data_IF_197306040926
#
_entry.id   IF_197306040926
#
_cell.length_a   1.000
_cell.length_b   1.000
_cell.length_c   1.000
_cell.angle_alpha   90.00
_cell.angle_beta   90.00
_cell.angle_gamma   90.00
#
_symmetry.space_group_name_H-M   'P 1'
#
loop_
_entity.id
_entity.type
_entity.pdbx_description
1 polymer ?
#
# COMPACT_ATOMS: atom_id res chain seq x y z
N UNK A 1 -13.66 8.03 -8.35
CA UNK A 1 -12.47 7.84 -7.14
C UNK A 1 -11.32 8.07 -7.59
N UNK A 2 -10.92 8.78 -6.77
CA UNK A 2 -9.16 8.59 -6.97
C UNK A 2 -8.05 7.79 -6.93
N UNK A 3 -7.28 7.70 -7.92
CA UNK A 3 -6.52 6.48 -8.57
C UNK A 3 -5.22 7.33 -7.80
N UNK A 4 -4.32 6.65 -6.76
CA UNK A 4 -3.34 6.99 -6.55
C UNK A 4 -2.02 5.91 -6.44
N UNK A 5 -1.19 6.67 -8.04
CA UNK A 5 0.31 5.29 -8.32
C UNK A 5 1.39 6.18 -7.62
N UNK A 6 2.11 5.26 -7.26
CA UNK A 6 3.68 5.07 -6.86
C UNK A 6 4.51 4.39 -7.89
N UNK A 7 5.56 5.01 -8.03
CA UNK A 7 6.59 4.14 -8.64
C UNK A 7 7.54 3.81 -7.46
N UNK A 8 8.13 2.81 -7.48
CA UNK A 8 9.21 2.03 -6.71
C UNK A 8 10.22 1.48 -7.21
N UNK A 9 11.82 1.28 -7.10
CA UNK A 9 12.54 0.38 -7.31
C UNK A 9 12.94 -0.61 -6.08
N UNK A 10 13.17 -1.93 -6.40
CA UNK A 10 13.16 -2.65 -5.61
C UNK A 10 14.46 -2.94 -4.85
N UNK A 11 14.62 -2.83 -3.51
CA UNK A 11 15.78 -2.48 -3.22
C UNK A 11 16.53 -4.05 -2.09
N UNK A 12 17.53 -3.65 -1.90
CA UNK A 12 18.29 -5.27 -1.37
C UNK A 12 18.01 -6.36 -0.46
N UNK A 13 17.38 -5.25 0.74
CA UNK A 13 16.70 -5.72 1.68
C UNK A 13 15.25 -6.26 1.80
N UNK A 14 14.62 -6.22 0.50
CA UNK A 14 13.24 -6.77 0.16
C UNK A 14 12.96 -7.53 -0.98
N UNK A 15 14.49 -8.26 -1.48
CA UNK A 15 14.35 -9.24 -2.04
C UNK A 15 14.94 -10.71 -1.16
N UNK A 16 13.73 -11.73 -2.13
CA UNK A 16 14.35 -12.91 -1.80
C UNK A 16 15.94 -13.61 -2.22
N UNK A 17 16.47 -14.65 -1.74
CA UNK A 17 17.55 -15.43 -2.98
C UNK A 17 17.60 -15.26 -4.04
N UNK A 18 16.39 -15.62 -4.69
CA UNK A 18 16.32 -15.44 -6.05
C UNK A 18 16.17 -14.09 -7.08
N UNK A 19 16.57 -13.18 -5.90
CA UNK A 19 16.92 -11.66 -6.19
C UNK A 19 15.40 -11.04 -6.91
N UNK A 20 14.39 -11.84 -6.47
CA UNK A 20 12.73 -10.98 -6.47
C UNK A 20 12.19 -10.78 -5.12
N UNK A 21 11.34 -10.06 -5.28
CA UNK A 21 10.59 -9.26 -4.37
C UNK A 21 10.04 -10.35 -2.81
N UNK A 22 9.95 -10.28 -2.08
CA UNK A 22 10.06 -10.84 -1.00
C UNK A 22 8.51 -10.61 -1.01
N UNK A 23 7.27 -11.84 -0.79
CA UNK A 23 5.83 -11.38 -0.78
C UNK A 23 5.85 -10.52 0.85
N UNK A 24 6.60 -10.63 1.75
CA UNK A 24 6.15 -9.85 2.76
C UNK A 24 6.68 -8.16 2.35
N UNK A 25 7.13 -8.15 1.98
CA UNK A 25 7.71 -6.57 1.39
C UNK A 25 6.70 -6.11 0.68
N UNK A 26 5.79 -7.20 -0.04
CA UNK A 26 4.20 -5.99 -0.65
C UNK A 26 3.60 -5.31 0.23
N UNK A 27 3.29 -5.96 1.42
CA UNK A 27 2.65 -5.54 2.24
C UNK A 27 3.26 -3.73 2.63
N UNK A 28 4.33 -3.80 2.73
CA UNK A 28 5.23 -3.27 3.55
C UNK A 28 5.11 -1.29 2.01
N UNK A 29 5.19 -2.04 0.78
CA UNK A 29 5.05 -1.05 -0.42
C UNK A 29 3.55 -0.88 -0.88
N UNK A 30 2.64 -1.57 -0.45
CA UNK A 30 1.17 -0.65 -0.23
C UNK A 30 1.04 0.09 0.84
N UNK A 31 1.45 -0.23 2.20
CA UNK A 31 1.07 0.46 3.35
C UNK A 31 1.93 1.97 3.26
N UNK A 32 3.43 1.73 2.57
CA UNK A 32 4.05 3.23 1.95
C UNK A 32 3.02 3.84 1.22
N UNK A 33 2.26 3.35 0.28
CA UNK A 33 1.92 4.23 -0.94
C UNK A 33 0.18 4.78 -0.23
N UNK A 34 -0.37 3.74 0.50
CA UNK A 34 -1.67 4.51 1.29
C UNK A 34 -1.16 5.70 2.04
N UNK A 35 -0.02 5.70 2.84
CA UNK A 35 0.28 6.39 3.28
C UNK A 35 0.07 7.97 2.66
N UNK A 36 1.32 7.67 1.97
CA UNK A 36 1.50 8.92 0.94
C UNK A 36 0.62 9.05 0.52
N UNK A 37 -0.66 8.41 0.10
CA UNK A 37 -2.17 8.70 -0.35
C UNK A 37 -2.80 9.85 0.59
N UNK A 38 -2.53 9.36 1.80
CA UNK A 38 -3.49 10.03 3.10
C UNK A 38 -3.07 11.31 2.97
N UNK A 39 -0.99 11.61 3.19
CA UNK A 39 -0.48 12.49 2.72
C UNK A 39 -0.99 13.50 2.21
N UNK A 40 -1.40 13.08 1.26
CA UNK A 40 -1.95 14.11 -0.03
C UNK A 40 -3.60 14.89 0.54
N UNK A 41 -4.48 14.01 1.00
CA UNK A 41 -5.66 14.54 1.75
C UNK A 41 -5.13 15.45 3.05
N UNK A 42 -4.70 15.29 3.93
CA UNK A 42 -3.90 15.55 4.84
C UNK A 42 -4.86 15.05 6.02
N UNK A 43 -4.72 13.49 5.75
CA UNK A 43 -4.80 13.28 6.84
C UNK A 43 -3.89 11.82 7.37
N UNK A 44 -2.44 12.35 6.95
CA UNK A 44 -1.69 11.07 7.60
C UNK A 44 -1.54 10.63 9.08
N UNK A 45 -0.67 9.89 9.50
CA UNK A 45 -0.69 9.53 10.53
C UNK A 45 0.11 10.99 11.24
N UNK A 46 0.70 12.05 10.50
CA UNK A 46 1.36 12.85 11.63
C UNK A 46 0.52 14.54 11.42
N UNK A 47 -1.12 14.19 10.28
CA UNK A 47 -1.71 15.00 10.46
C UNK A 47 -2.63 14.94 11.77
N UNK A 48 -3.02 13.51 11.42
CA UNK A 48 -3.77 13.15 12.76
C UNK A 48 -4.02 13.26 14.13
N UNK A 49 -2.76 12.94 14.44
CA UNK A 49 -2.23 12.72 15.64
C UNK A 49 -2.21 14.17 16.49
N UNK A 50 -2.11 15.04 15.85
CA UNK A 50 -2.67 16.47 16.38
C UNK A 50 -4.12 16.78 16.83
N UNK A 51 -4.78 15.82 16.42
CA UNK A 51 -6.08 15.74 16.83
C UNK A 51 -6.35 14.22 17.98
N UNK A 52 -5.18 13.47 18.26
CA UNK A 52 -5.36 12.70 19.38
C UNK A 52 -5.88 11.78 18.62
N UNK A 53 -5.37 11.60 17.66
CA UNK A 53 -6.48 10.60 16.82
C UNK A 53 -5.26 9.87 16.19
N UNK A 54 -5.25 8.02 15.73
CA UNK A 54 -4.35 7.48 15.05
C UNK A 54 -4.91 6.34 13.72
N UNK A 55 -4.43 6.11 13.28
CA UNK A 55 -4.42 5.02 11.91
C UNK A 55 -4.18 3.77 12.81
N UNK A 56 -4.80 2.70 12.31
CA UNK A 56 -4.85 1.42 12.63
C UNK A 56 -5.56 0.51 11.50
N UNK A 57 -4.78 -0.15 10.93
CA UNK A 57 -5.08 -1.25 9.84
C UNK A 57 -5.45 -2.29 10.45
N UNK A 58 -6.73 -2.47 10.39
CA UNK A 58 -7.53 -3.87 10.98
C UNK A 58 -7.40 -4.94 10.25
N UNK A 59 -7.13 -5.23 9.14
CA UNK A 59 -7.15 -6.03 8.31
C UNK A 59 -6.80 -5.74 6.64
N UNK A 60 -5.87 -6.55 6.45
CA UNK A 60 -5.89 -6.84 5.02
C UNK A 60 -5.35 -8.08 4.32
N UNK A 61 -5.83 -7.80 3.07
CA UNK A 61 -5.01 -9.20 2.72
C UNK A 61 -5.00 -9.07 0.67
N UNK A 62 -4.04 -10.29 0.53
CA UNK A 62 -3.46 -9.74 -1.03
C UNK A 62 -3.04 -11.40 -1.52
N UNK A 63 -2.92 -11.48 -3.06
CA UNK A 63 -3.15 -12.80 -3.69
C UNK A 63 -1.45 -11.70 -4.70
N UNK A 64 -0.79 -12.73 -5.03
CA UNK A 64 0.04 -12.91 -5.67
C UNK A 64 -0.46 -13.77 -7.15
N UNK A 65 -0.11 -13.03 -8.12
CA UNK A 65 -1.14 -13.27 -9.43
C UNK A 65 -0.03 -13.15 -10.97
N UNK A 66 1.18 -12.67 -10.81
CA UNK A 66 2.02 -12.74 -11.54
C UNK A 66 3.48 -12.76 -11.50
N UNK A 67 4.06 -12.19 -12.19
CA UNK A 67 5.97 -12.36 -12.32
C UNK A 67 6.23 -11.12 -11.43
N UNK A 68 6.96 -11.63 -10.39
CA UNK A 68 7.54 -10.44 -9.33
C UNK A 68 8.89 -10.07 -9.89
N UNK A 69 8.86 -8.87 -9.37
CA UNK A 69 10.06 -7.96 -10.00
C UNK A 69 10.77 -8.09 -9.19
N UNK A 70 12.39 -7.98 -10.16
CA UNK A 70 13.57 -8.54 -9.81
C UNK A 70 14.52 -7.44 -8.92
N UNK A 71 15.36 -7.72 -8.55
CA UNK A 71 16.78 -6.41 -7.86
C UNK A 71 16.84 -5.42 -8.90
N UNK A 72 16.67 -4.03 -8.22
CA UNK A 72 16.82 -2.94 -8.73
C UNK A 72 16.23 -2.52 -10.04
N UNK A 73 14.77 -3.34 -9.67
CA UNK A 73 14.26 -3.03 -11.16
C UNK A 73 12.75 -1.94 -10.80
N UNK A 74 12.30 -1.26 -11.19
CA UNK A 74 11.01 -0.41 -10.85
C UNK A 74 9.99 -1.36 -11.67
N UNK A 75 8.79 -0.83 -9.91
CA UNK A 75 7.67 -1.37 -10.26
C UNK A 75 6.35 -0.08 -9.73
N UNK A 76 5.34 -0.46 -9.81
CA UNK A 76 4.09 0.31 -9.38
C UNK A 76 3.08 -0.08 -8.71
N UNK A 77 2.74 0.62 -7.83
CA UNK A 77 1.73 0.47 -6.57
C UNK A 77 0.47 1.98 -6.75
N UNK A 78 -0.80 1.10 -7.27
CA UNK A 78 -1.68 1.85 -7.25
C UNK A 78 -2.81 1.25 -6.16
N UNK A 79 -3.28 2.71 -5.53
CA UNK A 79 -4.13 2.44 -4.41
C UNK A 79 -5.47 3.64 -4.69
N UNK A 80 -6.72 2.44 -4.43
CA UNK A 80 -7.71 3.89 -4.05
C UNK A 80 -8.65 3.34 -3.03
N UNK A 81 -9.18 4.66 -2.50
CA UNK A 81 -10.41 4.42 -1.50
C UNK A 81 -11.87 3.84 -2.60
N UNK A 82 -11.86 2.23 -2.04
CA UNK A 82 -13.57 2.01 -2.63
C UNK A 82 -14.92 2.20 -1.57
N UNK A 83 -14.36 2.51 -0.52
CA UNK A 83 -15.38 3.13 0.19
C UNK A 83 -14.56 3.60 1.92
N UNK A 84 -15.67 4.49 1.83
CA UNK A 84 -15.40 5.43 3.54
C UNK A 84 -16.83 5.22 3.93
N UNK A 85 -16.80 4.80 5.25
CA UNK A 85 -18.21 4.90 5.91
C UNK A 85 -17.81 4.66 7.55
N UNK A 86 -18.30 6.56 7.96
CA UNK A 86 -17.73 6.80 9.62
C UNK A 86 -16.39 6.68 9.35
N UNK A 87 -15.57 6.77 10.81
CA UNK A 87 -14.37 6.55 10.90
C UNK A 87 -13.34 5.23 10.39
N UNK A 88 -14.02 4.41 9.31
CA UNK A 88 -13.72 3.52 8.40
C UNK A 88 -12.91 4.13 6.98
N UNK A 89 -12.47 3.75 6.55
CA UNK A 89 -11.54 3.06 5.43
C UNK A 89 -11.09 2.28 4.47
N UNK A 90 -11.85 2.05 3.69
CA UNK A 90 -11.69 0.72 2.69
C UNK A 90 -10.56 0.93 1.32
N UNK A 91 -9.70 0.47 1.34
CA UNK A 91 -8.72 0.53 0.10
C UNK A 91 -8.06 -0.69 -0.24
N UNK A 92 -8.42 -0.70 -1.93
CA UNK A 92 -7.78 -1.71 -2.84
C UNK A 92 -6.43 -0.97 -2.94
N UNK A 93 -6.17 -1.95 -3.66
CA UNK A 93 -4.73 -1.87 -4.30
C UNK A 93 -3.92 -3.02 -4.89
N UNK A 94 -3.22 -2.30 -6.27
CA UNK A 94 -2.47 -3.33 -7.24
C UNK A 94 -1.15 -2.91 -7.57
N UNK A 95 -0.43 -4.01 -7.47
CA UNK A 95 1.65 -3.37 -7.99
C UNK A 95 1.01 -4.57 -9.03
N UNK A 96 1.95 -3.34 -10.18
CA UNK A 96 2.07 -3.74 -11.44
C UNK A 96 3.63 -3.68 -11.79
N UNK A 97 4.28 -4.66 -12.52
CA UNK A 97 5.67 -4.78 -13.08
C UNK A 97 5.69 -5.05 -14.68
N UNK A 98 6.12 -4.25 -15.39
CA UNK A 98 5.93 -4.22 -16.56
C UNK A 98 4.89 -4.58 -17.21
N UNK A 99 3.96 -3.73 -16.59
CA UNK A 99 2.61 -3.55 -17.25
C UNK A 99 1.48 -4.53 -16.41
N UNK A 100 2.17 -5.30 -16.00
CA UNK A 100 1.23 -6.52 -15.89
C UNK A 100 0.80 -6.91 -14.41
N UNK A 101 -0.13 -6.71 -13.85
CA UNK A 101 -0.47 -6.73 -12.10
C UNK A 101 0.38 -8.03 -11.61
N UNK A 102 1.23 -8.26 -10.31
CA UNK A 102 1.31 -9.39 -10.06
C UNK A 102 1.26 -9.11 -9.10
N UNK A 103 0.80 -8.49 -7.91
CA UNK A 103 -0.10 -8.35 -6.99
C UNK A 103 -1.56 -7.39 -6.23
N UNK A 104 -2.42 -8.25 -6.19
CA UNK A 104 -3.65 -7.42 -5.55
C UNK A 104 -4.49 -7.79 -4.12
N UNK A 105 -5.05 -6.96 -3.91
CA UNK A 105 -5.72 -6.94 -2.46
C UNK A 105 -6.52 -5.82 -1.96
N UNK A 106 -6.92 -6.08 -0.87
CA UNK A 106 -7.42 -4.59 0.13
C UNK A 106 -7.00 -4.94 1.71
N UNK A 107 -7.54 -3.52 2.08
CA UNK A 107 -7.05 -3.30 3.77
C UNK A 107 -8.34 -2.86 4.15
N UNK A 108 -8.54 -2.82 5.37
CA UNK A 108 -9.56 -2.11 6.15
C UNK A 108 -9.13 -0.88 7.31
N UNK A 109 -8.70 0.01 7.28
CA UNK A 109 -8.12 0.89 8.04
C UNK A 109 -9.13 1.88 9.09
N UNK A 110 -8.84 2.34 10.26
CA UNK A 110 -9.72 2.94 11.21
C UNK A 110 -9.18 4.04 11.67
N UNK A 111 -9.47 4.99 12.38
CA UNK A 111 -9.22 6.15 12.94
C UNK A 111 -9.87 6.30 14.30
N UNK A 112 -8.93 5.77 15.10
CA UNK A 112 -9.04 5.72 16.30
C UNK A 112 -8.43 6.85 17.64
N UNK A 113 -9.27 6.71 18.99
CA UNK A 113 -8.88 7.95 19.27
C UNK A 113 -7.15 7.16 20.36
N UNK A 114 -6.34 7.92 20.01
CA UNK A 114 -4.78 7.57 20.62
C UNK A 114 -4.97 7.58 22.43
#
# INVERSE_FOLDING_TARGET
MDLFTREYTLVNSEMMSDYRIKPTSIAMYFEDCVATFLATKQVAAFDIIKKNLIWVISEYQFSIVGMLPFSSEKFQVEVWASEISGLRLYMEFRLKYRGNIFAQGDSTWAILDA
#
